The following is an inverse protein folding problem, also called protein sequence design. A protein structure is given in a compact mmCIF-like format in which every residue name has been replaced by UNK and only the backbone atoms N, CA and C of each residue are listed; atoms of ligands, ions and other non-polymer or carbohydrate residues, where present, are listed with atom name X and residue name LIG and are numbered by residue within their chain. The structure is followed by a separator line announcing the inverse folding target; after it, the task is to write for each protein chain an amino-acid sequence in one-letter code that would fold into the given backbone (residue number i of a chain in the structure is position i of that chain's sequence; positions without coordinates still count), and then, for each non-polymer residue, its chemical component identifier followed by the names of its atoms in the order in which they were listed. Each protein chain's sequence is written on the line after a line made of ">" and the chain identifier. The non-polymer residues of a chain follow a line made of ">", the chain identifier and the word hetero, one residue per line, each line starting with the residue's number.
data_IF_283151368070
#
_entry.id   IF_283151368070
#
_cell.length_a   1.000
_cell.length_b   1.000
_cell.length_c   1.000
_cell.angle_alpha   90.00
_cell.angle_beta   90.00
_cell.angle_gamma   90.00
#
_symmetry.space_group_name_H-M   'P 1'
#
loop_
_entity.id
_entity.type
_entity.pdbx_description
1 polymer ?
#
# COMPACT_ATOMS: atom_id res chain seq x y z
N UNK A 1 11.08 -34.46 0.38
CA UNK A 1 10.38 -34.40 -0.47
C UNK A 1 10.43 -33.49 -1.39
N UNK A 2 10.09 -34.31 -3.04
CA UNK A 2 10.66 -32.96 -3.82
C UNK A 2 9.02 -32.55 -3.95
N UNK A 3 8.80 -31.32 -3.93
CA UNK A 3 7.68 -30.45 -3.86
C UNK A 3 6.89 -30.95 -5.68
N UNK A 4 6.05 -31.59 -5.82
CA UNK A 4 5.47 -31.45 -7.08
C UNK A 4 5.10 -30.58 -7.68
N UNK A 5 5.16 -29.87 -8.90
CA UNK A 5 5.05 -28.47 -9.48
C UNK A 5 3.61 -28.18 -9.52
N UNK A 6 2.84 -27.34 -8.84
CA UNK A 6 1.25 -27.52 -8.51
C UNK A 6 0.96 -27.56 -9.98
N UNK A 7 0.23 -28.26 -10.84
CA UNK A 7 -0.40 -28.09 -12.29
C UNK A 7 -1.89 -28.37 -12.22
N UNK A 8 -2.85 -27.60 -13.21
CA UNK A 8 -4.36 -28.06 -13.41
C UNK A 8 -4.09 -27.83 -15.01
N UNK A 9 -4.53 -28.80 -15.81
CA UNK A 9 -4.88 -28.12 -16.71
C UNK A 9 -6.07 -27.72 -17.74
N UNK A 10 -6.02 -27.15 -18.69
CA UNK A 10 -7.26 -26.56 -19.09
C UNK A 10 -8.80 -27.34 -18.86
N UNK A 11 -8.54 -28.46 -18.44
CA UNK A 11 -10.24 -28.96 -18.19
C UNK A 11 -10.20 -29.19 -17.16
N UNK A 12 -9.48 -28.86 -15.89
CA UNK A 12 -9.61 -29.11 -14.51
C UNK A 12 -9.73 -27.52 -14.11
N UNK A 13 -9.09 -26.56 -14.83
CA UNK A 13 -9.65 -24.81 -14.66
C UNK A 13 -10.94 -24.92 -15.39
N UNK A 14 -11.81 -25.29 -16.24
CA UNK A 14 -12.91 -25.41 -17.05
C UNK A 14 -13.80 -25.79 -15.71
N UNK A 15 -13.33 -27.29 -15.50
CA UNK A 15 -14.39 -27.73 -14.43
C UNK A 15 -14.55 -26.44 -12.95
N UNK A 16 -13.46 -25.97 -12.52
CA UNK A 16 -13.03 -25.32 -11.86
C UNK A 16 -14.21 -24.09 -11.77
N UNK A 17 -14.14 -23.30 -12.77
CA UNK A 17 -14.57 -22.45 -13.26
C UNK A 17 -16.48 -22.69 -12.95
N UNK A 18 -16.52 -23.55 -13.92
CA UNK A 18 -17.97 -24.09 -13.64
C UNK A 18 -18.53 -23.78 -12.28
N UNK A 19 -17.56 -24.51 -11.61
CA UNK A 19 -18.56 -25.13 -10.06
C UNK A 19 -18.23 -23.48 -9.16
N UNK A 20 -17.42 -22.76 -9.29
CA UNK A 20 -16.87 -21.36 -8.46
C UNK A 20 -17.97 -20.47 -9.21
N UNK A 21 -18.66 -20.60 -10.71
CA UNK A 21 -19.16 -19.49 -10.89
C UNK A 21 -20.59 -19.67 -10.82
N UNK A 22 -21.01 -21.22 -10.29
CA UNK A 22 -22.45 -21.44 -9.89
C UNK A 22 -22.65 -20.41 -8.43
N UNK A 23 -21.10 -20.51 -7.62
CA UNK A 23 -21.62 -19.61 -6.24
C UNK A 23 -21.79 -18.11 -6.28
N UNK A 24 -21.57 -17.36 -7.22
CA UNK A 24 -21.72 -16.24 -7.98
C UNK A 24 -22.92 -15.67 -8.83
N UNK A 25 -22.80 -14.32 -8.48
CA UNK A 25 -23.52 -13.57 -9.53
C UNK A 25 -23.28 -13.27 -10.56
N UNK A 26 -23.56 -12.42 -11.62
CA UNK A 26 -23.37 -12.44 -13.40
C UNK A 26 -22.20 -11.21 -13.27
N UNK A 27 -22.76 -10.57 -12.18
CA UNK A 27 -21.70 -9.29 -12.00
C UNK A 27 -20.29 -9.78 -11.37
N UNK A 28 -20.58 -10.54 -10.78
CA UNK A 28 -19.07 -11.45 -10.10
C UNK A 28 -17.94 -12.35 -10.76
N UNK A 29 -18.67 -12.92 -11.65
CA UNK A 29 -17.96 -13.78 -12.37
C UNK A 29 -17.44 -12.86 -13.40
N UNK A 30 -18.30 -11.64 -13.99
CA UNK A 30 -17.11 -10.35 -14.97
C UNK A 30 -16.00 -10.54 -14.47
N UNK A 31 -16.24 -9.81 -13.05
CA UNK A 31 -15.03 -9.33 -12.58
C UNK A 31 -13.69 -10.40 -12.10
N UNK A 32 -14.03 -11.89 -11.62
CA UNK A 32 -13.17 -12.79 -11.41
C UNK A 32 -12.98 -13.55 -12.83
N UNK A 33 -13.69 -13.51 -14.14
CA UNK A 33 -12.92 -13.31 -14.89
C UNK A 33 -11.62 -12.67 -15.41
N UNK A 34 -12.02 -11.09 -15.12
CA UNK A 34 -11.03 -10.24 -15.38
C UNK A 34 -9.84 -10.33 -14.24
N UNK A 35 -9.85 -10.71 -12.82
CA UNK A 35 -9.06 -11.13 -11.88
C UNK A 35 -8.25 -12.49 -12.69
N UNK A 36 -8.33 -13.51 -13.04
CA UNK A 36 -8.03 -14.72 -13.63
C UNK A 36 -7.09 -14.27 -15.00
N UNK A 37 -7.27 -13.45 -15.77
CA UNK A 37 -7.24 -12.55 -17.54
C UNK A 37 -5.27 -12.19 -16.40
N UNK A 38 -5.47 -11.42 -15.27
CA UNK A 38 -5.12 -10.07 -15.30
C UNK A 38 -3.50 -11.31 -14.51
N UNK A 39 -4.10 -12.16 -13.46
CA UNK A 39 -3.14 -12.85 -12.64
C UNK A 39 -2.77 -13.94 -13.71
N UNK A 40 -3.01 -14.48 -14.78
CA UNK A 40 -2.48 -15.31 -15.65
C UNK A 40 -1.22 -14.15 -16.23
N UNK A 41 -1.34 -13.01 -16.72
CA UNK A 41 -0.64 -12.33 -17.24
C UNK A 41 0.53 -11.66 -16.45
N UNK A 42 0.16 -11.13 -15.11
CA UNK A 42 1.09 -10.88 -13.85
C UNK A 42 1.86 -11.83 -13.78
N UNK A 43 1.85 -13.36 -13.62
CA UNK A 43 2.45 -15.00 -13.48
C UNK A 43 3.14 -15.08 -14.67
N UNK A 44 2.93 -14.58 -15.68
CA UNK A 44 3.78 -14.75 -17.02
C UNK A 44 5.12 -13.54 -17.05
N UNK A 45 4.43 -12.21 -16.58
CA UNK A 45 5.82 -11.12 -16.35
C UNK A 45 6.60 -11.47 -15.45
N UNK A 46 6.01 -11.70 -14.18
CA UNK A 46 6.92 -12.37 -13.08
C UNK A 46 7.83 -13.58 -12.67
N UNK A 47 7.22 -14.24 -13.47
CA UNK A 47 7.98 -15.64 -13.80
C UNK A 47 7.06 -17.61 -12.82
N UNK A 48 5.67 -16.78 -12.35
CA UNK A 48 4.92 -16.99 -11.33
C UNK A 48 4.18 -18.84 -12.31
N UNK A 49 3.20 -19.28 -11.03
CA UNK A 49 2.99 -20.59 -11.86
C UNK A 49 1.53 -20.10 -12.40
N UNK A 50 1.42 -19.99 -12.97
CA UNK A 50 -0.30 -19.47 -14.23
C UNK A 50 -0.55 -20.20 -13.63
N UNK A 51 -1.03 -21.45 -13.94
CA UNK A 51 -2.12 -22.76 -14.00
C UNK A 51 -2.84 -22.60 -12.25
N UNK A 52 -1.92 -22.28 -11.32
CA UNK A 52 -2.46 -22.08 -10.12
C UNK A 52 -2.67 -20.71 -9.88
N UNK A 53 -2.16 -19.86 -10.22
CA UNK A 53 -2.78 -18.35 -10.44
C UNK A 53 -4.14 -18.02 -10.70
N UNK A 54 -4.30 -19.17 -11.88
CA UNK A 54 -5.61 -18.68 -12.61
C UNK A 54 -6.55 -19.89 -11.45
N UNK A 55 -6.41 -20.72 -10.91
CA UNK A 55 -6.55 -21.62 -10.62
C UNK A 55 -7.43 -20.71 -8.53
N UNK A 56 -6.50 -19.68 -8.10
CA UNK A 56 -5.96 -18.93 -7.14
C UNK A 56 -7.14 -17.86 -7.59
N UNK A 57 -6.70 -17.08 -8.86
CA UNK A 57 -8.00 -16.29 -9.15
C UNK A 57 -9.73 -16.42 -9.45
N UNK A 58 -10.15 -18.08 -9.73
CA UNK A 58 -11.20 -18.21 -9.93
C UNK A 58 -12.12 -18.37 -8.46
N UNK A 59 -11.06 -18.91 -7.64
CA UNK A 59 -11.63 -18.83 -6.21
C UNK A 59 -11.91 -17.60 -4.94
N UNK A 60 -11.17 -16.93 -5.44
CA UNK A 60 -10.42 -16.18 -4.25
C UNK A 60 -12.38 -15.06 -3.95
N UNK A 61 -13.20 -15.58 -4.56
CA UNK A 61 -14.31 -14.29 -4.41
C UNK A 61 -15.20 -15.31 -3.78
N UNK A 62 -15.07 -16.81 -4.02
CA UNK A 62 -16.54 -17.62 -3.98
C UNK A 62 -17.32 -17.39 -2.80
N UNK A 63 -17.28 -16.68 -1.87
CA UNK A 63 -18.16 -16.53 -0.45
C UNK A 63 -18.47 -14.80 -0.41
N UNK A 64 -17.99 -14.13 -1.65
CA UNK A 64 -18.35 -13.09 -1.56
C UNK A 64 -19.78 -12.54 -1.75
N UNK A 65 -20.51 -13.39 -2.14
CA UNK A 65 -22.18 -13.27 -2.04
C UNK A 65 -22.68 -13.47 -0.18
N UNK A 66 -22.02 -13.92 0.18
CA UNK A 66 -22.65 -14.37 1.24
C UNK A 66 -22.39 -13.72 2.26
N UNK A 67 -23.79 -13.01 3.25
CA UNK A 67 -24.01 -12.06 3.86
C UNK A 67 -22.66 -12.36 5.37
N UNK A 68 -22.79 -10.97 6.36
CA UNK A 68 -22.08 -11.21 7.62
C UNK A 68 -22.20 -12.38 8.51
N UNK A 69 -23.18 -12.80 8.73
CA UNK A 69 -23.91 -14.03 9.45
C UNK A 69 -23.98 -15.40 8.68
N UNK A 70 -24.05 -15.34 7.35
CA UNK A 70 -23.63 -16.56 6.79
C UNK A 70 -22.21 -17.16 7.00
N UNK A 71 -21.44 -16.18 6.75
CA UNK A 71 -19.46 -16.11 6.61
C UNK A 71 -19.34 -16.68 8.11
N UNK A 72 -19.86 -16.25 8.81
CA UNK A 72 -19.55 -16.21 10.46
C UNK A 72 -19.76 -17.56 11.23
N UNK A 73 -21.01 -17.81 10.00
CA UNK A 73 -21.24 -19.48 10.59
C UNK A 73 -20.50 -20.67 9.84
N UNK A 74 -19.87 -20.09 8.80
CA UNK A 74 -19.12 -20.24 8.14
C UNK A 74 -18.00 -20.90 9.17
N UNK A 75 -16.76 -19.60 9.25
CA UNK A 75 -16.35 -19.80 10.68
C UNK A 75 -16.26 -20.60 11.73
N UNK A 76 -17.16 -20.63 12.32
CA UNK A 76 -17.85 -21.47 13.39
C UNK A 76 -18.00 -22.89 12.64
N UNK A 77 -18.68 -23.34 11.59
CA UNK A 77 -18.17 -24.23 11.21
C UNK A 77 -16.97 -25.01 11.68
N UNK A 78 -15.94 -24.13 10.99
CA UNK A 78 -14.38 -24.63 10.48
C UNK A 78 -13.53 -24.52 12.15
N UNK A 79 -14.38 -24.39 13.38
CA UNK A 79 -14.08 -23.99 14.62
C UNK A 79 -12.96 -22.71 15.06
N UNK A 80 -12.97 -21.23 13.70
CA UNK A 80 -13.02 -20.25 13.66
C UNK A 80 -13.44 -19.49 14.38
N UNK A 81 -12.40 -18.65 15.65
CA UNK A 81 -12.88 -17.63 16.30
C UNK A 81 -12.28 -16.64 15.79
N UNK A 82 -13.37 -15.75 15.05
CA UNK A 82 -13.08 -14.03 14.48
C UNK A 82 -12.61 -13.38 15.58
N UNK A 83 -11.60 -12.72 15.46
CA UNK A 83 -11.36 -11.58 16.59
C UNK A 83 -11.83 -10.11 15.99
N UNK A 84 -11.75 -9.40 17.61
CA UNK A 84 -12.75 -8.23 17.20
C UNK A 84 -12.35 -7.27 16.00
N UNK A 85 -10.91 -7.28 15.63
CA UNK A 85 -10.44 -6.81 14.49
C UNK A 85 -10.87 -7.40 13.03
N UNK A 86 -11.49 -8.69 12.56
CA UNK A 86 -11.74 -8.63 12.12
C UNK A 86 -13.67 -8.91 11.88
N UNK A 87 -14.23 -8.49 13.22
CA UNK A 87 -15.30 -8.41 13.10
C UNK A 87 -15.68 -6.77 12.88
N UNK A 88 -14.24 -5.72 13.55
CA UNK A 88 -14.84 -4.66 12.70
C UNK A 88 -14.62 -4.49 11.26
N UNK A 89 -13.98 -5.69 10.42
CA UNK A 89 -13.84 -5.28 8.85
C UNK A 89 -14.50 -6.53 8.70
N UNK A 90 -15.75 -6.28 8.21
CA UNK A 90 -16.59 -7.88 7.35
C UNK A 90 -16.61 -8.20 6.26
N UNK A 91 -15.92 -6.94 5.48
CA UNK A 91 -15.64 -6.73 3.92
C UNK A 91 -14.15 -7.96 3.94
N UNK A 92 -13.66 -8.13 4.87
CA UNK A 92 -12.22 -9.21 4.77
C UNK A 92 -12.71 -10.35 5.26
N UNK A 93 -13.85 -10.71 5.63
CA UNK A 93 -14.62 -12.27 6.05
C UNK A 93 -14.37 -13.00 4.76
N UNK A 94 -14.94 -12.97 3.23
CA UNK A 94 -15.02 -13.24 2.50
C UNK A 94 -13.52 -14.05 2.08
N UNK A 95 -12.60 -13.33 2.48
CA UNK A 95 -11.12 -13.68 1.83
C UNK A 95 -10.94 -15.18 2.57
N UNK A 96 -11.23 -14.83 4.34
CA UNK A 96 -11.05 -15.82 5.36
C UNK A 96 -11.98 -17.23 5.05
N UNK A 97 -13.41 -17.03 5.05
CA UNK A 97 -14.09 -18.15 4.48
C UNK A 97 -13.88 -18.65 2.89
N UNK A 98 -13.55 -17.79 2.30
CA UNK A 98 -12.78 -18.25 0.66
C UNK A 98 -12.18 -19.33 0.46
N UNK A 99 -11.34 -18.58 1.54
CA UNK A 99 -10.13 -19.89 1.66
C UNK A 99 -9.83 -20.89 2.41
N UNK A 100 -10.95 -21.32 3.25
CA UNK A 100 -11.90 -22.77 3.76
C UNK A 100 -12.27 -23.24 2.84
N UNK A 101 -13.54 -22.51 2.27
CA UNK A 101 -13.86 -23.35 1.53
C UNK A 101 -13.14 -23.78 0.04
N UNK A 102 -12.16 -23.19 -0.73
CA UNK A 102 -11.02 -23.59 -1.36
C UNK A 102 -10.33 -24.73 -0.86
N UNK A 103 -10.15 -24.98 0.31
CA UNK A 103 -9.53 -26.16 1.18
C UNK A 103 -10.56 -27.21 1.61
N UNK A 104 -11.19 -26.56 1.65
CA UNK A 104 -12.56 -28.03 1.95
C UNK A 104 -13.19 -28.87 0.76
N UNK A 105 -13.56 -27.92 -0.29
CA UNK A 105 -14.48 -28.34 -1.39
C UNK A 105 -13.87 -28.22 -2.72
N UNK A 106 -12.49 -27.73 -3.00
CA UNK A 106 -12.02 -27.89 -3.93
C UNK A 106 -10.54 -28.42 -3.59
N UNK A 107 -10.70 -28.92 -2.58
CA UNK A 107 -9.28 -29.36 -2.06
C UNK A 107 -7.98 -28.40 -2.74
N UNK A 108 -7.39 -27.47 -2.50
CA UNK A 108 -6.91 -26.20 -3.10
C UNK A 108 -5.83 -26.71 -2.30
N UNK A 109 -4.45 -26.80 -2.27
CA UNK A 109 -3.29 -26.88 -1.67
C UNK A 109 -3.08 -25.18 -0.72
N UNK A 110 -1.90 -25.51 0.03
CA UNK A 110 -2.01 -24.49 0.74
C UNK A 110 -1.30 -23.18 0.20
N UNK A 111 -0.31 -23.27 -0.75
CA UNK A 111 -0.25 -22.04 -1.55
C UNK A 111 -1.34 -21.32 -2.00
N UNK A 112 -2.24 -22.18 -3.18
CA UNK A 112 -3.61 -21.18 -3.34
C UNK A 112 -4.22 -21.13 -2.44
N UNK A 113 -4.71 -21.44 -1.36
CA UNK A 113 -5.41 -20.87 -0.28
C UNK A 113 -4.58 -19.40 0.46
N UNK A 114 -3.69 -19.84 0.50
CA UNK A 114 -3.15 -18.26 1.03
C UNK A 114 -3.26 -17.37 0.25
N UNK A 115 -2.67 -17.76 -0.76
CA UNK A 115 -2.94 -16.52 -1.71
C UNK A 115 -4.68 -15.78 -1.54
N UNK A 116 -5.79 -16.67 -1.60
CA UNK A 116 -7.17 -16.21 -1.34
C UNK A 116 -6.81 -15.89 0.04
N UNK A 117 -6.62 -16.15 1.30
CA UNK A 117 -6.79 -15.54 2.65
C UNK A 117 -6.36 -14.29 2.50
N UNK A 118 -5.18 -13.94 1.38
CA UNK A 118 -4.48 -12.63 1.99
C UNK A 118 -4.76 -12.02 0.50
N UNK A 119 -5.52 -12.16 -0.30
CA UNK A 119 -5.89 -11.28 -1.22
C UNK A 119 -6.69 -9.89 -1.32
N UNK A 120 -7.28 -9.60 -0.06
CA UNK A 120 -7.79 -8.35 0.45
C UNK A 120 -7.29 -7.15 1.12
N UNK A 121 -6.51 -8.03 2.90
CA UNK A 121 -5.59 -7.16 3.43
C UNK A 121 -4.23 -7.34 3.41
N UNK A 122 -3.58 -8.45 2.46
CA UNK A 122 -2.30 -8.26 2.57
C UNK A 122 -1.80 -8.87 3.55
N UNK A 123 -0.40 -8.97 3.64
CA UNK A 123 0.66 -9.14 4.79
C UNK A 123 1.84 -8.90 4.71
N UNK A 124 2.73 -8.88 5.40
CA UNK A 124 4.07 -8.81 5.38
C UNK A 124 4.78 -10.08 4.84
N UNK A 125 5.95 -10.03 4.01
CA UNK A 125 6.26 -10.95 3.23
C UNK A 125 5.55 -11.93 2.15
N UNK A 126 4.55 -11.15 1.74
CA UNK A 126 3.68 -11.73 0.40
C UNK A 126 4.43 -12.90 -0.16
N UNK A 127 4.65 -14.15 -0.46
CA UNK A 127 4.92 -14.96 -1.83
C UNK A 127 4.56 -14.04 -3.13
N UNK A 128 5.16 -14.70 -4.19
CA UNK A 128 4.78 -14.06 -5.09
C UNK A 128 3.67 -14.44 -5.81
N UNK A 129 2.65 -15.62 -5.41
CA UNK A 129 1.29 -16.13 -5.67
C UNK A 129 0.33 -15.22 -5.31
N UNK A 130 0.81 -14.71 -3.76
CA UNK A 130 0.13 -13.74 -2.69
C UNK A 130 -0.06 -12.42 -3.40
N UNK A 131 0.81 -11.51 -3.58
CA UNK A 131 1.13 -10.28 -4.49
C UNK A 131 0.13 -10.45 -5.77
N UNK A 132 0.40 -11.69 -6.38
CA UNK A 132 -0.26 -11.82 -8.03
C UNK A 132 -1.63 -11.82 -7.68
N UNK A 133 -2.07 -12.26 -7.30
CA UNK A 133 -4.00 -12.55 -6.68
C UNK A 133 -4.02 -10.66 -6.13
N UNK A 134 -3.19 -10.66 -4.92
CA UNK A 134 -3.88 -9.07 -4.10
C UNK A 134 -4.03 -8.10 -5.79
N UNK A 135 -2.78 -8.09 -6.46
CA UNK A 135 -2.93 -7.21 -8.01
C UNK A 135 -3.97 -7.39 -8.47
N UNK A 136 -3.92 -8.92 -8.77
CA UNK A 136 -4.77 -9.16 -10.12
C UNK A 136 -6.29 -8.99 -9.83
N UNK A 137 -7.26 -9.14 -8.37
CA UNK A 137 -8.24 -8.22 -8.10
C UNK A 137 -7.82 -6.73 -7.62
N UNK A 138 -7.23 -6.27 -7.55
CA UNK A 138 -6.98 -4.85 -7.07
C UNK A 138 -6.53 -4.20 -8.61
N UNK A 139 -6.40 -4.64 -9.97
CA UNK A 139 -6.15 -4.04 -10.88
C UNK A 139 -6.99 -4.55 -12.14
N UNK A 140 -7.80 -5.47 -11.80
CA UNK A 140 -8.81 -6.18 -13.44
C UNK A 140 -9.14 -5.23 -13.63
N UNK A 141 -9.75 -5.47 -15.31
CA UNK A 141 -9.75 -4.63 -16.22
C UNK A 141 -11.34 -3.54 -15.68
N UNK A 142 -12.42 -4.32 -15.45
CA UNK A 142 -13.25 -3.65 -14.83
C UNK A 142 -13.43 -2.60 -13.43
N UNK A 143 -12.13 -2.51 -12.80
CA UNK A 143 -11.36 -1.54 -11.76
C UNK A 143 -11.80 -0.01 -12.42
N UNK A 144 -12.40 0.20 -11.94
CA UNK A 144 -12.40 2.22 -12.14
C UNK A 144 -12.31 3.28 -11.15
N UNK A 145 -11.20 3.26 -10.36
CA UNK A 145 -11.26 4.34 -9.33
C UNK A 145 -9.98 5.19 -9.77
N UNK A 146 -9.75 6.34 -8.77
CA UNK A 146 -8.54 7.10 -9.31
C UNK A 146 -7.37 6.67 -8.96
N UNK A 147 -6.51 6.81 -10.08
CA UNK A 147 -5.26 6.23 -10.10
C UNK A 147 -5.06 4.16 -10.48
N UNK A 148 -6.38 3.91 -10.55
CA UNK A 148 -5.97 2.38 -11.05
C UNK A 148 -5.34 1.91 -12.40
N UNK A 149 -5.39 2.80 -13.56
CA UNK A 149 -4.51 2.89 -14.94
C UNK A 149 -2.75 2.88 -14.40
N UNK A 150 -2.64 3.91 -13.60
CA UNK A 150 -1.25 4.10 -13.27
C UNK A 150 -0.98 2.81 -12.78
N UNK A 151 -1.63 2.08 -11.50
CA UNK A 151 -1.18 1.14 -10.85
C UNK A 151 -0.95 -0.25 -11.64
N UNK A 152 -2.10 0.05 -12.90
CA UNK A 152 -1.83 -1.16 -13.70
C UNK A 152 -0.63 -1.92 -14.39
N UNK A 153 0.06 -0.22 -14.90
CA UNK A 153 1.41 -0.19 -15.70
C UNK A 153 2.01 -0.33 -14.39
N UNK A 154 2.33 0.15 -13.33
CA UNK A 154 3.20 -0.40 -12.50
C UNK A 154 3.19 -1.92 -12.04
N UNK A 155 1.69 -2.33 -11.78
CA UNK A 155 1.81 -3.84 -11.59
C UNK A 155 3.05 -4.62 -12.45
N UNK A 156 2.91 -4.18 -14.07
CA UNK A 156 3.53 -4.87 -14.38
C UNK A 156 5.50 -4.18 -14.58
N UNK A 157 5.20 -3.45 -14.18
CA UNK A 157 6.95 -2.46 -14.48
C UNK A 157 7.62 -3.21 -13.32
N UNK A 158 6.90 -3.04 -11.63
CA UNK A 158 7.62 -2.94 -10.50
C UNK A 158 6.58 -3.65 -9.66
N UNK A 159 6.60 -5.33 -9.25
CA UNK A 159 5.37 -5.75 -8.31
C UNK A 159 5.10 -5.40 -7.23
N UNK A 160 6.09 -5.10 -6.59
CA UNK A 160 6.39 -4.98 -5.08
C UNK A 160 6.60 -2.84 -4.71
N UNK A 161 6.31 -2.59 -5.98
CA UNK A 161 5.95 -0.89 -5.40
C UNK A 161 4.34 -0.84 -5.90
N UNK A 162 4.01 -1.48 -6.90
CA UNK A 162 2.50 -1.48 -7.39
C UNK A 162 1.84 -2.05 -5.67
N UNK A 163 2.00 -3.43 -5.49
CA UNK A 163 1.87 -3.94 -4.22
C UNK A 163 1.65 -2.81 -3.23
N UNK A 164 2.90 -2.44 -2.54
CA UNK A 164 3.00 -1.13 -1.58
C UNK A 164 2.10 0.68 -2.16
N UNK A 165 1.95 0.37 -3.21
CA UNK A 165 0.77 1.56 -3.31
C UNK A 165 -0.61 1.36 -3.35
N UNK A 166 -0.70 0.08 -4.02
CA UNK A 166 -2.31 -0.64 -3.64
C UNK A 166 -2.49 -0.72 -2.49
N UNK A 167 -1.61 -1.28 -1.24
CA UNK A 167 -1.76 -1.31 0.28
C UNK A 167 -2.19 0.72 0.71
N UNK A 168 -1.16 1.57 0.19
CA UNK A 168 -1.19 2.64 0.31
C UNK A 168 -2.77 3.15 0.16
N UNK A 169 -3.32 3.28 -0.79
CA UNK A 169 -4.34 3.40 -1.55
C UNK A 169 -5.59 2.77 -1.12
N UNK A 170 -5.67 1.73 -0.34
CA UNK A 170 -6.40 0.53 0.32
C UNK A 170 -6.85 1.20 1.68
N UNK A 171 -5.86 1.90 2.14
CA UNK A 171 -5.55 2.61 4.09
C UNK A 171 -6.36 3.61 3.45
N UNK A 172 -5.92 4.85 2.53
CA UNK A 172 -6.53 5.86 2.57
C UNK A 172 -7.85 6.12 2.36
N UNK A 173 -8.24 4.86 1.40
CA UNK A 173 -9.79 4.49 1.29
C UNK A 173 -10.48 3.96 2.53
N UNK A 174 -10.25 3.38 3.62
CA UNK A 174 -10.66 3.20 4.80
C UNK A 174 -10.67 3.84 5.88
N UNK A 175 -9.73 4.69 5.81
CA UNK A 175 -9.67 5.89 6.44
C UNK A 175 -10.54 7.06 6.21
N UNK A 176 -10.33 7.27 4.90
CA UNK A 176 -11.46 8.30 4.39
C UNK A 176 -13.12 8.05 4.32
N UNK A 177 -13.38 6.83 4.44
CA UNK A 177 -14.66 6.54 5.10
C UNK A 177 -14.76 6.29 6.25
N UNK A 178 -13.75 6.89 7.38
CA UNK A 178 -13.91 7.28 8.67
C UNK A 178 -14.19 5.63 9.66
N UNK A 179 -13.71 4.68 8.73
CA UNK A 179 -13.10 3.54 9.33
C UNK A 179 -11.86 3.40 9.77
N UNK A 180 -11.49 2.58 10.86
CA UNK A 180 -10.01 2.39 11.10
C UNK A 180 -9.82 0.94 10.11
N UNK A 181 -8.32 0.78 9.45
CA UNK A 181 -8.22 -0.05 8.70
C UNK A 181 -7.39 -1.38 10.05
N UNK A 182 -7.48 -2.98 9.29
CA UNK A 182 -7.57 -3.76 10.03
C UNK A 182 -5.73 -4.17 9.80
N UNK A 183 -5.62 -4.37 10.97
CA UNK A 183 -4.12 -4.36 11.26
C UNK A 183 -3.35 -5.30 10.47
N UNK A 184 -3.79 -6.35 9.93
CA UNK A 184 -3.02 -7.12 8.24
C UNK A 184 -2.49 -5.99 7.55
N UNK A 185 -3.63 -5.38 7.14
CA UNK A 185 -2.94 -3.88 5.89
C UNK A 185 -2.85 -3.36 6.87
N UNK A 186 -2.35 -2.94 7.89
CA UNK A 186 -1.26 -1.40 8.40
C UNK A 186 0.51 -2.35 8.40
N UNK A 187 0.33 -3.54 8.65
CA UNK A 187 1.52 -4.24 8.76
C UNK A 187 1.98 -4.68 7.67
N UNK A 188 0.65 -4.95 6.49
CA UNK A 188 1.58 -5.41 5.14
C UNK A 188 2.36 -4.15 4.52
N UNK A 189 1.53 -2.60 4.75
CA UNK A 189 2.14 -1.59 4.10
C UNK A 189 3.36 -1.01 4.85
N UNK A 190 3.46 -1.41 5.99
CA UNK A 190 4.71 -0.96 7.26
C UNK A 190 5.64 -2.11 6.52
N UNK A 191 5.54 -2.94 6.12
CA UNK A 191 6.45 -4.06 5.17
C UNK A 191 7.14 -3.55 3.69
N UNK A 192 6.18 -3.06 3.38
CA UNK A 192 6.50 -2.67 1.33
C UNK A 192 6.47 -1.55 1.68
N UNK A 193 6.15 -0.46 2.34
CA UNK A 193 6.38 1.03 2.33
C UNK A 193 7.95 1.54 1.57
N UNK A 194 8.88 0.99 1.90
CA UNK A 194 9.92 1.18 1.51
C UNK A 194 10.34 1.25 -0.07
N UNK A 195 9.42 0.40 -0.79
CA UNK A 195 9.51 0.08 -2.30
C UNK A 195 8.90 1.36 -2.67
N UNK A 196 7.94 2.33 -2.02
CA UNK A 196 7.59 3.38 -2.67
C UNK A 196 8.57 4.85 -2.79
N UNK A 197 9.92 4.45 -2.06
CA UNK A 197 10.78 4.98 -2.26
C UNK A 197 11.49 5.30 -3.06
N UNK A 198 11.15 4.38 -4.03
CA UNK A 198 12.05 4.38 -5.22
C UNK A 198 13.57 3.25 -5.38
N UNK A 199 13.49 2.33 -5.52
CA UNK A 199 14.64 1.39 -5.62
C UNK A 199 16.04 2.06 -6.01
N UNK A 200 16.21 3.54 -5.90
CA UNK A 200 17.28 4.44 -5.95
C UNK A 200 17.67 5.33 -4.90
N UNK A 201 16.95 5.30 -4.28
CA UNK A 201 17.47 5.95 -2.82
C UNK A 201 18.64 5.28 -1.68
N UNK A 202 19.66 5.80 -2.35
CA UNK A 202 21.02 5.69 -1.60
C UNK A 202 20.96 5.74 -0.13
N UNK A 203 20.32 6.60 -0.17
CA UNK A 203 19.94 7.34 0.97
C UNK A 203 18.97 6.79 2.22
N UNK A 204 19.09 6.93 3.33
CA UNK A 204 18.40 6.29 4.64
C UNK A 204 17.01 7.75 4.89
N UNK A 205 15.99 7.28 4.93
CA UNK A 205 15.27 8.56 5.52
C UNK A 205 15.96 9.31 6.55
N UNK A 206 16.21 9.21 7.38
CA UNK A 206 17.47 10.18 8.04
C UNK A 206 18.59 10.94 7.37
N UNK A 207 19.19 10.20 6.38
CA UNK A 207 20.38 11.51 5.87
C UNK A 207 19.37 12.02 4.67
N UNK A 208 17.89 11.72 4.37
CA UNK A 208 17.23 12.49 3.09
C UNK A 208 16.57 13.55 4.32
N UNK A 209 16.46 13.51 5.51
CA UNK A 209 16.08 14.69 6.69
C UNK A 209 17.22 15.42 6.78
N UNK A 210 18.29 14.50 6.96
CA UNK A 210 19.74 15.67 7.16
C UNK A 210 19.76 16.75 6.14
N UNK A 211 19.77 15.97 4.78
CA UNK A 211 20.53 16.86 3.75
C UNK A 211 19.09 18.05 3.35
N UNK A 212 17.56 17.22 3.49
CA UNK A 212 16.48 18.66 3.33
C UNK A 212 17.08 19.74 4.95
N UNK A 213 16.63 19.44 6.12
CA UNK A 213 17.56 20.38 7.20
C UNK A 213 18.45 21.64 7.14
N UNK A 214 19.59 20.90 6.38
CA UNK A 214 20.69 21.59 6.05
C UNK A 214 20.91 22.34 4.98
N UNK A 215 19.88 22.00 3.77
CA UNK A 215 19.21 23.17 2.97
C UNK A 215 18.75 23.98 3.18
N UNK A 216 17.80 23.48 3.95
CA UNK A 216 16.77 24.98 4.78
C UNK A 216 17.94 26.11 5.56
N UNK A 217 18.79 25.61 6.31
CA UNK A 217 19.67 25.97 7.27
C UNK A 217 20.62 26.61 6.44
N UNK A 218 21.13 26.33 5.49
CA UNK A 218 22.20 26.96 4.35
C UNK A 218 21.38 28.50 3.82
N UNK A 219 20.36 28.34 3.41
CA UNK A 219 19.55 29.17 3.13
C UNK A 219 18.70 30.20 4.35
N UNK A 220 19.06 30.21 5.44
CA UNK A 220 18.72 30.76 6.74
C UNK A 220 17.22 30.54 6.87
N UNK A 221 16.49 29.34 6.81
CA UNK A 221 15.12 29.02 7.27
C UNK A 221 14.91 29.14 8.47
N UNK A 222 13.96 29.91 9.04
CA UNK A 222 13.54 30.10 10.75
C UNK A 222 13.09 28.90 11.08
N UNK A 223 13.34 28.43 12.59
CA UNK A 223 12.92 27.55 13.35
C UNK A 223 12.32 26.18 12.74
N UNK A 224 13.44 25.42 12.29
CA UNK A 224 13.83 24.33 11.53
C UNK A 224 13.50 23.27 12.36
N UNK A 225 12.13 22.11 12.80
CA UNK A 225 12.19 21.09 13.40
C UNK A 225 12.27 20.04 12.39
N UNK A 226 12.87 19.08 12.98
CA UNK A 226 12.91 18.04 12.47
C UNK A 226 12.41 17.25 13.81
N UNK A 227 10.83 16.18 13.52
CA UNK A 227 9.89 15.24 14.23
C UNK A 227 10.42 13.67 13.42
N UNK A 228 10.73 12.82 14.15
CA UNK A 228 10.79 11.17 13.78
C UNK A 228 9.14 10.74 14.05
N UNK A 229 8.71 10.47 12.98
CA UNK A 229 7.08 10.36 12.87
C UNK A 229 7.00 8.55 12.44
N UNK A 230 7.83 7.88 12.29
CA UNK A 230 7.72 6.37 11.87
C UNK A 230 7.03 5.43 12.77
N UNK A 231 6.81 5.88 14.22
CA UNK A 231 6.22 5.00 15.08
C UNK A 231 4.61 5.15 14.95
N UNK A 232 4.47 6.78 14.88
CA UNK A 232 3.20 7.95 14.65
C UNK A 232 2.29 7.54 13.89
N UNK A 233 2.91 7.22 12.51
CA UNK A 233 2.22 7.89 11.01
C UNK A 233 2.67 6.81 10.08
N UNK A 234 1.95 6.52 8.84
CA UNK A 234 2.14 5.74 7.68
C UNK A 234 2.40 6.69 6.73
N UNK A 235 2.33 7.93 7.12
CA UNK A 235 2.74 9.48 5.96
C UNK A 235 4.23 9.41 5.94
N UNK A 236 4.73 9.37 6.17
CA UNK A 236 6.64 9.72 6.04
C UNK A 236 7.17 9.08 7.71
N UNK A 237 8.42 9.09 7.82
CA UNK A 237 9.05 9.05 8.89
C UNK A 237 9.81 9.81 8.97
N UNK A 238 10.03 10.77 8.65
CA UNK A 238 10.24 12.19 9.49
C UNK A 238 9.35 13.00 8.74
N UNK A 239 9.19 14.48 9.76
CA UNK A 239 8.86 15.87 8.92
C UNK A 239 9.70 16.75 9.36
N UNK A 240 9.77 17.75 8.49
CA UNK A 240 10.72 18.47 8.49
C UNK A 240 10.03 19.86 7.89
N UNK A 241 9.71 20.50 9.04
CA UNK A 241 9.03 21.81 9.25
C UNK A 241 9.92 23.33 9.50
N UNK A 242 9.68 23.99 8.70
CA UNK A 242 10.32 25.16 8.79
C UNK A 242 9.50 26.81 8.21
N UNK A 243 10.18 27.45 8.68
CA UNK A 243 9.51 29.01 8.47
C UNK A 243 10.32 29.88 7.13
N UNK A 244 9.93 30.48 6.10
CA UNK A 244 10.83 31.39 5.78
C UNK A 244 9.87 32.70 6.13
N UNK A 245 10.80 33.49 5.65
CA UNK A 245 10.68 35.01 6.34
C UNK A 245 9.56 35.83 4.84
N UNK A 246 9.94 35.35 3.70
CA UNK A 246 8.54 35.79 2.80
C UNK A 246 8.36 35.02 1.69
N UNK A 247 7.37 35.36 0.88
CA UNK A 247 7.39 34.64 -0.29
C UNK A 247 8.38 34.10 -0.97
N UNK A 248 9.22 35.34 -1.43
CA UNK A 248 10.52 34.74 -2.12
C UNK A 248 11.73 34.03 -1.26
N UNK A 249 11.28 34.13 -0.09
CA UNK A 249 12.67 33.42 0.93
C UNK A 249 11.79 31.89 0.47
N UNK A 250 10.33 31.38 0.78
CA UNK A 250 9.89 29.88 0.25
C UNK A 250 10.39 29.59 -0.49
N UNK A 251 10.30 30.46 -1.87
CA UNK A 251 10.66 30.14 -3.45
C UNK A 251 12.23 29.96 -2.92
N UNK A 252 12.64 30.08 -2.11
CA UNK A 252 14.00 29.75 -2.48
C UNK A 252 14.73 29.06 -1.59
N UNK A 253 14.07 28.71 -0.17
CA UNK A 253 14.31 27.60 0.68
C UNK A 253 13.50 25.66 -0.38
N UNK A 254 11.96 26.19 -1.20
CA UNK A 254 11.43 24.70 -1.97
C UNK A 254 13.27 24.70 -3.17
N UNK A 255 13.38 25.62 -3.60
CA UNK A 255 14.38 25.39 -4.83
C UNK A 255 15.60 25.09 -4.18
N UNK A 256 16.32 25.19 -2.91
CA UNK A 256 17.15 24.89 -2.55
C UNK A 256 17.08 23.27 -1.90
N UNK A 257 16.19 22.49 -1.38
CA UNK A 257 15.79 21.53 -0.59
C UNK A 257 15.32 20.31 -2.11
N UNK A 258 14.85 20.60 -2.90
CA UNK A 258 14.68 20.30 -4.61
C UNK A 258 16.05 19.78 -4.93
N UNK A 259 16.81 21.16 -5.19
CA UNK A 259 18.26 21.08 -5.88
C UNK A 259 19.33 19.93 -5.11
N UNK A 260 19.39 20.21 -3.90
CA UNK A 260 20.21 19.38 -3.33
C UNK A 260 19.76 17.76 -3.00
N UNK A 261 18.44 17.54 -2.92
CA UNK A 261 17.90 16.48 -2.75
C UNK A 261 18.28 15.58 -4.12
N UNK A 262 17.56 16.46 -5.28
CA UNK A 262 17.69 15.56 -6.66
C UNK A 262 19.33 15.54 -7.08
N UNK A 263 20.14 16.48 -6.69
CA UNK A 263 21.54 16.08 -6.67
C UNK A 263 22.00 14.71 -6.12
N UNK A 264 21.56 14.52 -4.70
CA UNK A 264 21.67 13.31 -4.31
C UNK A 264 20.98 12.16 -4.97
N UNK A 265 19.91 12.20 -5.78
CA UNK A 265 19.39 10.98 -5.96
C UNK A 265 18.02 10.70 -5.97
N UNK A 266 17.55 12.11 -4.89
CA UNK A 266 15.84 11.55 -4.29
C UNK A 266 15.48 13.40 -4.51
N UNK A 267 14.63 13.15 -5.96
CA UNK A 267 13.84 13.93 -6.25
C UNK A 267 12.22 13.85 -5.68
N UNK A 268 11.82 15.05 -5.29
CA UNK A 268 10.56 14.85 -4.71
C UNK A 268 9.80 14.04 -5.91
N UNK A 269 8.53 13.46 -4.95
CA UNK A 269 7.81 12.57 -5.33
C UNK A 269 6.37 13.30 -5.67
N UNK A 270 6.46 14.71 -5.10
CA UNK A 270 4.84 15.63 -5.01
C UNK A 270 5.61 17.07 -4.53
N UNK A 271 5.13 17.89 -5.18
CA UNK A 271 5.43 18.84 -4.50
C UNK A 271 3.98 19.92 -4.17
N UNK A 272 3.26 20.39 -3.12
CA UNK A 272 1.88 20.89 -3.24
C UNK A 272 1.98 22.62 -2.96
N UNK A 273 1.56 23.41 -3.15
CA UNK A 273 1.22 25.01 -2.98
C UNK A 273 2.59 25.43 -3.26
N UNK A 274 3.12 25.00 -4.28
CA UNK A 274 3.92 25.86 -5.15
C UNK A 274 3.68 27.10 -5.67
N UNK A 275 2.12 27.58 -5.85
CA UNK A 275 1.57 28.42 -6.15
C UNK A 275 1.06 29.41 -5.12
N UNK A 276 1.14 28.64 -3.88
CA UNK A 276 0.82 29.80 -2.64
C UNK A 276 2.31 29.98 -2.00
N UNK A 277 1.61 31.42 -1.01
CA UNK A 277 2.64 32.42 -0.53
C UNK A 277 2.93 31.70 0.37
N UNK A 278 2.24 30.62 1.34
CA UNK A 278 2.14 31.53 2.93
C UNK A 278 2.52 29.31 3.14
N UNK A 279 2.00 28.15 1.96
CA UNK A 279 2.60 26.53 2.59
C UNK A 279 3.10 26.01 1.51
N UNK A 280 4.17 25.29 1.76
CA UNK A 280 5.02 24.59 0.16
C UNK A 280 4.82 23.16 0.93
N UNK A 281 4.79 22.24 0.30
CA UNK A 281 4.46 20.77 0.94
C UNK A 281 5.60 20.21 -0.04
N UNK A 282 6.66 19.71 0.10
CA UNK A 282 7.62 18.91 -0.86
C UNK A 282 7.64 17.04 -0.07
N UNK A 283 6.69 16.15 -0.71
CA UNK A 283 7.23 14.47 -0.22
C UNK A 283 7.98 13.92 -1.16
N UNK A 284 8.87 13.66 0.04
CA UNK A 284 10.29 12.77 -0.86
C UNK A 284 10.30 11.43 -0.04
N UNK A 285 8.32 11.16 0.37
CA UNK A 285 8.48 9.45 0.15
C UNK A 285 8.21 8.76 1.88
N UNK A 286 9.68 9.11 2.19
CA UNK A 286 10.11 8.75 3.82
C UNK A 286 9.73 10.28 4.52
N UNK A 287 10.24 11.61 3.76
CA UNK A 287 10.36 12.86 4.24
C UNK A 287 9.50 13.56 3.76
N UNK A 288 8.68 14.46 4.65
CA UNK A 288 7.76 14.98 4.31
C UNK A 288 8.69 16.34 4.71
N UNK A 289 8.61 17.96 3.82
CA UNK A 289 9.41 19.01 4.26
C UNK A 289 8.22 19.69 4.07
N UNK A 290 7.63 20.18 5.05
CA UNK A 290 6.92 22.12 5.15
C UNK A 290 7.64 22.80 5.38
N UNK A 291 7.20 23.71 4.53
CA UNK A 291 7.76 25.30 4.63
C UNK A 291 6.57 26.47 4.32
N UNK A 292 6.91 27.00 5.72
CA UNK A 292 5.31 28.25 6.37
C UNK A 292 6.02 29.47 6.03
N UNK A 293 4.95 30.30 5.88
CA UNK A 293 5.18 31.86 6.83
C UNK A 293 4.90 31.68 8.65
N UNK A 294 5.46 32.55 8.75
CA UNK A 294 5.07 32.27 10.35
C UNK A 294 4.06 31.82 10.35
N UNK A 295 2.81 33.02 10.22
CA UNK A 295 1.14 33.09 10.71
C UNK A 295 0.99 31.49 9.89
N UNK A 296 0.82 31.48 9.15
CA UNK A 296 0.78 29.60 8.51
C UNK A 296 1.07 28.72 9.30
N UNK A 297 2.19 28.63 9.76
CA UNK A 297 1.97 27.69 10.90
C UNK A 297 2.04 27.56 12.00
N UNK A 298 1.84 29.48 12.85
CA UNK A 298 0.86 28.73 13.98
C UNK A 298 -0.47 28.58 13.72
N UNK A 299 -1.00 29.14 12.98
CA UNK A 299 -2.50 28.74 12.44
C UNK A 299 -2.71 26.83 11.98
N UNK A 300 -2.20 26.60 11.55
CA UNK A 300 -2.33 25.18 10.85
C UNK A 300 -1.92 24.19 12.29
N UNK A 301 -0.21 24.60 12.90
CA UNK A 301 0.03 24.37 14.05
C UNK A 301 -0.01 22.82 13.66
N UNK A 302 1.23 22.23 12.79
CA UNK A 302 0.90 20.85 12.50
C UNK A 302 1.92 19.78 13.70
N UNK A 303 2.97 20.32 14.23
CA UNK A 303 3.60 20.29 15.64
C UNK A 303 2.68 19.33 16.75
N UNK A 304 1.41 20.19 17.05
CA UNK A 304 0.78 19.44 17.40
C UNK A 304 -0.12 17.87 17.18
N UNK A 305 0.07 18.00 15.70
CA UNK A 305 -0.76 16.61 15.32
C UNK A 305 0.44 15.58 15.60
N UNK A 306 1.27 16.02 16.19
CA UNK A 306 2.59 14.97 16.29
C UNK A 306 3.55 15.29 17.70
N UNK A 307 2.84 15.88 18.47
CA UNK A 307 3.16 15.90 19.90
C UNK A 307 3.63 15.00 20.48
N UNK A 308 3.50 13.72 20.44
CA UNK A 308 4.07 12.64 20.61
C UNK A 308 5.44 11.33 19.77
N UNK A 309 5.70 12.31 19.04
CA UNK A 309 6.61 11.75 17.88
C UNK A 309 8.07 12.73 18.97
N UNK A 310 9.17 11.87 18.45
CA UNK A 310 10.13 12.34 18.95
C UNK A 310 10.68 13.82 17.92
N UNK A 311 11.60 15.15 18.68
CA UNK A 311 11.73 16.06 17.82
C UNK A 311 13.57 15.62 18.00
N UNK A 312 13.90 15.27 16.41
CA UNK A 312 15.53 15.13 16.43
C UNK A 312 16.34 16.64 16.43
N UNK A 313 17.14 16.72 16.38
CA UNK A 313 18.26 17.70 16.07
C UNK A 313 18.64 17.69 15.18
N UNK A 314 18.67 18.57 13.79
CA UNK A 314 18.77 18.65 12.90
C UNK A 314 20.44 18.42 12.67
N UNK A 315 21.31 18.60 13.31
CA UNK A 315 22.78 18.67 13.28
C UNK A 315 23.67 17.31 14.10
N UNK A 316 21.84 16.57 14.78
CA UNK A 316 22.62 14.72 14.21
C UNK A 316 22.34 14.17 13.05
N UNK A 317 21.88 14.20 12.41
CA UNK A 317 21.38 13.81 11.64
C UNK A 317 22.31 13.49 10.76
N UNK A 318 22.63 11.72 10.32
CA UNK A 318 23.90 11.74 9.25
C UNK A 318 23.55 12.64 7.91
N UNK A 319 25.05 12.85 7.32
CA UNK A 319 24.96 13.75 5.87
C UNK A 319 25.88 12.68 5.51
N UNK A 320 25.48 12.62 3.97
CA UNK A 320 26.17 11.71 2.96
C UNK A 320 27.74 12.33 2.99
#
# INVERSE_FOLDING_TARGET
>A
MTSGQIHFTEQQLADLRAKAYAMLDERRVAHVKGCEQTALALSERWGGNASAAAAAAILHDITKKLNTNEQLQLLEKYGIVPDNDLLSAPKLLHAVTGALLAKDLFRMPEEITEAIRWHTSGKPAMTLMEKIIYMADYVEPSRSFKGVEILREEAFRDLDYALADGLRMSLEEVRGSGSEPHHDTVDAFQYYKHYLRGENSMLSPAEIAGIAAKALDDKKAMNIKVLKTEEQTVLADYFVICNGTSSAHIKALVGEVDKQLSEAGEPPVRREGLRSDIWVLMDFGSVIVHIFTEEARRFYNLERLWSDSEEVDPSALPRP
#
